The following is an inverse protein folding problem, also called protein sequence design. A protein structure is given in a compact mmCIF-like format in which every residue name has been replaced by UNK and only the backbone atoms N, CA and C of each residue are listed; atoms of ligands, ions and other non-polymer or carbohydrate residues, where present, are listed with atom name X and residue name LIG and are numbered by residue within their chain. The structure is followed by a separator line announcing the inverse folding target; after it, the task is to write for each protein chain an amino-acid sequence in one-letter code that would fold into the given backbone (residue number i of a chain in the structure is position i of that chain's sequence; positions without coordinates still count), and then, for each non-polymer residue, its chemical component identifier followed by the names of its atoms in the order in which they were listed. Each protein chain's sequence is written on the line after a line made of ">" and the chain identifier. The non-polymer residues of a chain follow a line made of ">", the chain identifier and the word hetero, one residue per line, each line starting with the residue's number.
data_IF_028200861096
#
_entry.id   IF_028200861096
#
_cell.length_a   1.000
_cell.length_b   1.000
_cell.length_c   1.000
_cell.angle_alpha   90.00
_cell.angle_beta   90.00
_cell.angle_gamma   90.00
#
_symmetry.space_group_name_H-M   'P 1'
#
loop_
_entity.id
_entity.type
_entity.pdbx_description
1 polymer ?
#
# COMPACT_ATOMS: atom_id res chain seq x y z
N UNK A 1 -4.60 -19.93 -17.02
CA UNK A 1 -5.68 -18.89 -16.57
C UNK A 1 -4.96 -18.34 -15.24
N UNK A 2 -4.33 -16.95 -15.09
CA UNK A 2 -4.26 -16.35 -13.68
C UNK A 2 -5.37 -16.43 -12.94
N UNK A 3 -5.44 -16.80 -11.73
CA UNK A 3 -6.17 -16.67 -10.64
C UNK A 3 -6.23 -14.95 -10.76
N UNK A 4 -7.34 -14.25 -10.11
CA UNK A 4 -7.54 -13.46 -9.69
C UNK A 4 -6.59 -12.84 -9.18
N UNK A 5 -5.73 -11.47 -9.23
CA UNK A 5 -4.78 -11.19 -8.55
C UNK A 5 -4.96 -10.37 -7.81
N UNK A 6 -5.59 -10.65 -6.19
CA UNK A 6 -6.07 -10.18 -5.43
C UNK A 6 -5.23 -8.49 -4.57
N UNK A 7 -3.92 -8.57 -5.15
CA UNK A 7 -3.81 -7.44 -5.34
C UNK A 7 -3.39 -6.58 -5.97
N UNK A 8 -3.97 -4.92 -5.92
CA UNK A 8 -4.19 -3.98 -6.72
C UNK A 8 -3.01 -3.23 -6.65
N UNK A 9 -2.12 -2.71 -7.63
CA UNK A 9 -1.07 -1.76 -7.86
C UNK A 9 -1.87 -0.72 -7.69
N UNK A 10 -1.59 -0.01 -6.47
CA UNK A 10 -2.16 1.61 -5.49
C UNK A 10 -1.06 2.74 -6.60
N UNK A 11 0.24 2.21 -6.36
CA UNK A 11 1.16 3.01 -7.12
C UNK A 11 2.11 2.27 -7.63
N UNK A 12 3.44 3.05 -7.81
CA UNK A 12 4.55 2.35 -8.81
C UNK A 12 5.05 1.11 -8.41
N UNK A 13 5.19 1.28 -6.75
CA UNK A 13 6.14 0.71 -5.47
C UNK A 13 5.04 -0.14 -4.49
N UNK A 14 3.74 0.29 -4.52
CA UNK A 14 3.00 -0.57 -3.72
C UNK A 14 1.67 -1.13 -4.09
N UNK A 15 1.28 -2.48 -3.67
CA UNK A 15 0.59 -3.12 -3.94
C UNK A 15 -1.02 -3.02 -2.69
N UNK A 16 -1.87 -3.24 -2.85
CA UNK A 16 -2.89 -3.24 -1.71
C UNK A 16 -3.81 -4.52 -2.10
N UNK A 17 -4.58 -5.38 -1.22
CA UNK A 17 -5.81 -6.32 -1.46
C UNK A 17 -6.85 -5.40 -1.12
N UNK A 18 -6.94 -3.93 -0.48
CA UNK A 18 -8.09 -3.06 -0.42
C UNK A 18 -9.34 -4.00 0.22
N UNK A 19 -9.06 -3.91 1.22
CA UNK A 19 -10.01 -4.68 1.98
C UNK A 19 -10.00 -3.90 4.00
N UNK A 20 -10.68 -2.83 3.91
CA UNK A 20 -10.89 -1.71 5.04
C UNK A 20 -11.25 -3.02 6.39
N UNK A 21 -11.80 -3.90 5.83
CA UNK A 21 -12.66 -4.67 7.75
C UNK A 21 -11.53 -5.69 7.25
N UNK A 22 -10.61 -5.76 7.30
CA UNK A 22 -9.15 -7.13 7.57
C UNK A 22 -8.86 -6.96 8.85
N UNK A 23 -8.51 -5.68 9.47
CA UNK A 23 -7.97 -5.63 10.74
C UNK A 23 -9.05 -6.17 11.55
N UNK A 24 -10.44 -5.64 11.86
CA UNK A 24 -11.51 -5.77 12.55
C UNK A 24 -12.02 -7.86 12.52
N UNK A 25 -11.79 -8.07 11.11
CA UNK A 25 -11.94 -9.74 11.07
C UNK A 25 -10.97 -10.21 11.62
N UNK A 26 -9.76 -9.99 11.61
CA UNK A 26 -8.79 -10.51 12.35
C UNK A 26 -8.24 -10.58 13.84
N UNK A 27 -8.76 -9.16 14.12
CA UNK A 27 -8.38 -9.05 15.98
C UNK A 27 -9.71 -8.83 16.29
N UNK A 28 -11.15 -9.00 15.71
CA UNK A 28 -12.16 -8.70 16.33
C UNK A 28 -12.91 -10.39 16.64
N UNK A 29 -13.09 -10.78 15.39
CA UNK A 29 -13.95 -11.76 15.49
C UNK A 29 -13.14 -13.01 14.75
N UNK A 30 -11.79 -12.61 14.87
CA UNK A 30 -11.05 -13.70 15.17
C UNK A 30 -10.98 -14.68 13.79
N UNK A 31 -11.04 -14.44 12.49
CA UNK A 31 -11.21 -14.83 11.16
C UNK A 31 -9.55 -15.13 10.89
N UNK A 32 -9.49 -16.21 10.20
CA UNK A 32 -8.25 -16.60 9.61
C UNK A 32 -8.32 -16.92 8.07
N UNK A 33 -9.14 -16.87 7.48
CA UNK A 33 -9.96 -17.26 6.21
C UNK A 33 -9.13 -15.87 4.97
N UNK A 34 -8.29 -14.80 5.30
CA UNK A 34 -7.55 -13.98 4.54
C UNK A 34 -6.07 -14.30 4.71
N UNK A 35 -5.48 -15.21 5.44
CA UNK A 35 -4.32 -15.64 5.32
C UNK A 35 -3.95 -16.44 4.23
N UNK A 36 -4.49 -17.52 4.21
CA UNK A 36 -4.90 -18.11 2.75
C UNK A 36 -4.69 -17.15 1.47
N UNK A 37 -5.84 -16.38 1.53
CA UNK A 37 -6.16 -15.46 0.28
C UNK A 37 -4.84 -14.56 -0.01
N UNK A 38 -3.51 -14.39 1.12
CA UNK A 38 -2.84 -13.52 1.10
C UNK A 38 -1.56 -14.51 0.61
N UNK A 39 -1.54 -15.66 1.01
CA UNK A 39 -0.59 -17.03 0.66
C UNK A 39 -0.58 -16.83 -1.01
N UNK A 40 -1.68 -16.92 -0.99
CA UNK A 40 -2.19 -17.86 -2.69
C UNK A 40 -1.71 -16.41 -3.73
N UNK A 41 -1.98 -15.11 -3.20
CA UNK A 41 -1.54 -13.37 -3.71
C UNK A 41 0.10 -13.55 -3.93
N UNK A 42 0.95 -13.68 -2.50
CA UNK A 42 2.39 -14.06 -2.54
C UNK A 42 2.49 -14.82 -3.43
N UNK A 43 2.04 -16.28 -3.72
CA UNK A 43 2.18 -17.56 -4.55
C UNK A 43 2.18 -17.00 -6.13
N UNK A 44 1.21 -16.06 -6.44
CA UNK A 44 0.71 -15.43 -7.98
C UNK A 44 2.19 -14.35 -7.72
N UNK A 45 2.45 -14.03 -7.04
CA UNK A 45 3.39 -12.86 -6.99
C UNK A 45 4.86 -13.56 -7.58
N UNK A 46 5.27 -14.16 -6.75
CA UNK A 46 5.95 -15.85 -6.98
C UNK A 46 6.31 -16.14 -8.81
N UNK A 47 5.01 -16.46 -9.28
CA UNK A 47 4.79 -17.30 -10.65
C UNK A 47 5.02 -15.48 -11.35
N UNK A 48 4.68 -14.70 -11.12
CA UNK A 48 5.05 -13.36 -12.15
C UNK A 48 6.63 -12.95 -12.03
N UNK A 49 6.94 -12.56 -10.87
CA UNK A 49 8.48 -11.88 -10.44
C UNK A 49 9.79 -12.58 -9.73
N UNK A 50 9.25 -14.04 -10.28
CA UNK A 50 10.22 -15.49 -9.69
C UNK A 50 10.03 -15.97 -8.14
N UNK A 51 10.41 -16.61 -8.08
CA UNK A 51 10.27 -17.30 -6.32
C UNK A 51 11.34 -16.19 -5.41
N UNK A 52 10.94 -16.14 -4.23
CA UNK A 52 11.75 -15.28 -3.48
C UNK A 52 12.84 -16.50 -2.54
N UNK A 53 13.74 -15.51 -2.09
CA UNK A 53 15.10 -16.00 -2.43
C UNK A 53 15.24 -16.39 -0.77
N UNK A 54 14.39 -15.23 0.15
CA UNK A 54 14.51 -15.14 1.77
C UNK A 54 13.31 -15.03 2.20
N UNK A 55 12.69 -15.25 2.97
CA UNK A 55 11.33 -15.47 3.55
C UNK A 55 11.68 -14.87 5.01
N UNK A 56 10.78 -13.58 5.50
CA UNK A 56 11.26 -13.75 7.59
C UNK A 56 10.08 -12.95 7.51
N UNK A 57 9.59 -13.24 8.91
CA UNK A 57 8.49 -12.93 9.58
C UNK A 57 8.43 -12.99 10.33
N UNK A 58 7.82 -11.84 11.04
CA UNK A 58 7.52 -11.22 12.36
C UNK A 58 5.76 -10.97 13.14
N UNK A 59 5.46 -12.16 13.83
CA UNK A 59 4.12 -11.91 14.65
C UNK A 59 3.85 -13.08 14.59
N UNK A 60 2.50 -13.53 14.63
CA UNK A 60 1.95 -15.32 14.74
C UNK A 60 1.30 -15.28 13.44
N UNK A 61 0.26 -13.98 12.65
CA UNK A 61 -0.16 -14.44 11.75
C UNK A 61 0.62 -14.30 10.19
N UNK A 62 1.60 -13.33 10.48
CA UNK A 62 3.10 -13.40 9.67
C UNK A 62 3.59 -14.92 9.55
N UNK A 63 3.47 -15.43 10.81
CA UNK A 63 4.14 -17.07 10.70
C UNK A 63 3.48 -18.07 10.22
N UNK A 64 2.10 -17.84 9.82
CA UNK A 64 1.06 -18.75 9.64
C UNK A 64 1.06 -18.54 8.49
N UNK A 65 1.09 -17.48 7.39
CA UNK A 65 0.84 -16.99 6.03
C UNK A 65 2.54 -17.87 5.85
N UNK A 66 3.31 -17.25 6.24
CA UNK A 66 5.14 -18.25 6.03
C UNK A 66 5.03 -19.43 5.59
N UNK A 67 3.71 -20.49 6.71
CA UNK A 67 4.09 -21.50 6.65
C UNK A 67 2.74 -21.90 5.64
N UNK A 68 1.68 -21.60 5.49
CA UNK A 68 1.62 -21.70 4.03
C UNK A 68 1.69 -21.46 2.19
N UNK A 69 2.57 -20.41 2.34
CA UNK A 69 3.12 -20.01 1.52
C UNK A 69 4.25 -21.33 0.92
N UNK A 70 5.22 -21.32 2.21
CA UNK A 70 5.94 -22.88 2.13
C UNK A 70 5.30 -23.70 1.62
N UNK A 71 4.12 -24.20 2.10
CA UNK A 71 3.61 -25.36 1.52
C UNK A 71 2.89 -25.41 0.10
N UNK A 72 2.61 -23.83 -0.20
CA UNK A 72 2.17 -23.99 -1.79
C UNK A 72 3.15 -23.76 -2.85
N UNK A 73 4.55 -23.45 -2.64
CA UNK A 73 5.99 -23.43 -2.86
C UNK A 73 5.96 -24.30 -3.43
N UNK A 74 5.80 -25.83 -2.84
CA UNK A 74 5.98 -27.20 -3.43
C UNK A 74 5.73 -27.63 -4.37
N UNK A 75 4.38 -26.92 -4.58
CA UNK A 75 3.72 -27.32 -5.62
C UNK A 75 4.15 -26.18 -7.11
N UNK A 76 4.64 -25.19 -6.76
CA UNK A 76 5.30 -24.40 -8.02
C UNK A 76 6.38 -24.79 -8.69
N UNK A 77 6.19 -25.33 -9.94
CA UNK A 77 7.69 -25.71 -10.64
C UNK A 77 8.40 -24.48 -11.06
N UNK A 78 9.95 -24.23 -11.57
CA UNK A 78 10.42 -23.38 -11.90
C UNK A 78 10.32 -23.05 -13.32
N UNK A 79 9.28 -24.22 -14.19
CA UNK A 79 8.54 -23.37 -15.61
C UNK A 79 7.68 -23.07 -14.86
N UNK A 80 6.89 -22.55 -14.23
CA UNK A 80 5.64 -21.81 -14.06
C UNK A 80 5.84 -20.55 -13.75
N UNK A 81 7.39 -19.89 -13.47
CA UNK A 81 8.04 -18.55 -13.59
C UNK A 81 8.09 -18.07 -15.01
N UNK A 82 7.50 -16.76 -15.13
CA UNK A 82 8.35 -15.94 -16.50
C UNK A 82 9.37 -16.46 -16.18
N UNK A 83 10.47 -16.65 -17.29
CA UNK A 83 11.65 -16.46 -17.30
C UNK A 83 12.07 -15.11 -17.67
N UNK A 84 13.07 -14.66 -16.94
CA UNK A 84 13.69 -13.32 -17.02
C UNK A 84 13.27 -12.13 -16.21
N UNK A 85 11.92 -12.66 -15.24
CA UNK A 85 11.11 -11.34 -13.61
C UNK A 85 12.63 -11.13 -12.94
N UNK A 86 12.06 -9.85 -13.21
CA UNK A 86 13.25 -9.06 -11.94
C UNK A 86 12.47 -10.17 -10.74
N UNK A 87 14.05 -10.82 -10.09
CA UNK A 87 14.32 -11.58 -8.98
C UNK A 87 13.57 -10.40 -7.61
N UNK A 88 12.51 -10.71 -6.86
CA UNK A 88 12.42 -10.34 -5.41
C UNK A 88 13.46 -10.98 -4.42
N UNK A 89 14.11 -10.70 -4.13
CA UNK A 89 15.43 -11.39 -3.38
C UNK A 89 14.71 -11.79 -1.87
N UNK A 90 13.81 -10.50 -1.15
CA UNK A 90 13.73 -10.49 0.16
C UNK A 90 12.03 -10.27 0.30
N UNK A 91 11.39 -11.65 1.07
CA UNK A 91 9.96 -10.97 1.30
C UNK A 91 9.79 -11.00 3.00
N UNK A 92 9.90 -9.35 3.04
CA UNK A 92 9.60 -9.81 4.91
C UNK A 92 8.19 -9.29 5.33
N UNK A 93 7.67 -10.14 5.82
CA UNK A 93 6.10 -10.25 6.38
C UNK A 93 6.19 -10.02 7.68
N UNK A 94 5.03 -8.77 7.81
CA UNK A 94 5.02 -7.95 9.17
C UNK A 94 3.48 -8.42 9.97
N UNK A 95 3.58 -8.83 10.39
CA UNK A 95 1.67 -8.94 11.56
C UNK A 95 2.07 -7.78 12.23
N UNK A 96 0.86 -6.88 11.95
CA UNK A 96 -0.10 -5.28 12.70
C UNK A 96 0.29 -5.71 13.93
N UNK A 97 0.29 -6.63 14.85
CA UNK A 97 -0.09 -6.96 16.27
C UNK A 97 1.50 -7.19 17.23
N UNK A 98 2.88 -6.95 16.33
CA UNK A 98 3.77 -6.62 16.56
C UNK A 98 4.62 -5.17 17.37
N UNK A 99 3.73 -4.06 16.53
CA UNK A 99 3.86 -3.00 16.75
C UNK A 99 2.27 -2.04 16.58
N UNK A 100 1.58 -2.21 18.06
CA UNK A 100 0.60 -1.18 17.69
C UNK A 100 0.25 0.03 17.75
N UNK A 101 1.71 0.64 18.01
CA UNK A 101 1.35 2.17 18.68
C UNK A 101 1.84 2.91 17.02
N UNK A 102 2.34 2.51 15.91
CA UNK A 102 2.38 3.86 14.93
C UNK A 102 1.67 3.72 14.67
N UNK A 103 -0.21 2.74 14.25
CA UNK A 103 -0.51 3.35 14.06
C UNK A 103 -1.39 4.68 14.66
N UNK A 104 -1.14 4.62 15.95
CA UNK A 104 -2.43 5.85 17.07
C UNK A 104 -1.19 6.80 17.12
N UNK A 105 -0.17 7.09 16.12
CA UNK A 105 0.66 8.68 16.28
C UNK A 105 0.22 9.14 15.13
N UNK A 106 0.37 10.75 15.62
CA UNK A 106 -0.06 11.28 14.31
C UNK A 106 1.21 11.41 13.06
N UNK A 107 1.01 11.04 11.83
CA UNK A 107 1.77 11.08 11.09
C UNK A 107 2.20 12.01 10.25
N UNK A 108 3.36 12.50 10.27
CA UNK A 108 4.23 13.91 10.10
C UNK A 108 4.69 14.12 9.05
N UNK A 109 4.40 12.71 8.15
CA UNK A 109 5.27 13.40 6.46
C UNK A 109 3.84 13.89 5.88
N UNK A 110 3.97 14.74 4.48
CA UNK A 110 3.27 15.08 3.66
C UNK A 110 2.06 14.51 3.48
N UNK A 111 2.28 13.48 2.86
CA UNK A 111 1.12 12.25 2.46
C UNK A 111 0.32 11.68 3.83
N UNK A 112 1.29 11.53 4.95
CA UNK A 112 0.82 11.09 6.25
C UNK A 112 0.24 12.21 6.41
N UNK A 113 0.16 13.31 6.23
CA UNK A 113 -0.80 14.58 7.25
C UNK A 113 -1.84 14.68 5.69
N UNK A 114 -1.99 14.31 4.83
CA UNK A 114 -3.15 14.53 4.09
C UNK A 114 -4.02 13.27 4.21
N UNK A 115 -3.69 11.99 4.33
CA UNK A 115 -4.44 11.29 4.78
C UNK A 115 -5.41 11.84 6.05
N UNK A 116 -4.40 12.04 7.50
CA UNK A 116 -4.99 12.58 8.35
C UNK A 116 -6.25 13.65 8.22
N UNK A 117 -6.34 14.41 7.41
CA UNK A 117 -7.33 14.96 7.24
C UNK A 117 -8.32 15.20 6.37
N UNK A 118 -7.61 14.36 5.53
CA UNK A 118 -8.47 14.25 4.02
C UNK A 118 -8.88 12.68 3.19
N UNK A 119 -8.26 12.08 4.32
CA UNK A 119 -8.72 10.38 4.16
C UNK A 119 -8.23 9.99 2.49
N UNK A 120 -7.29 9.52 2.58
CA UNK A 120 -6.72 9.03 1.27
C UNK A 120 -6.97 7.55 1.06
N UNK A 121 -8.25 7.60 0.60
CA UNK A 121 -8.60 5.86 -0.13
C UNK A 121 -8.35 5.44 -1.50
N UNK A 122 -7.56 4.65 -2.11
CA UNK A 122 -6.83 3.87 -3.10
C UNK A 122 -6.15 5.48 -4.11
N UNK A 123 -5.31 6.36 -3.30
CA UNK A 123 -4.17 7.25 -3.50
C UNK A 123 -5.42 8.10 -3.80
N UNK A 124 -6.67 8.64 -3.97
CA UNK A 124 -7.68 9.42 -4.07
C UNK A 124 -7.99 10.17 -2.91
N UNK A 125 -7.49 11.75 -2.84
CA UNK A 125 -8.41 12.37 -1.74
C UNK A 125 -9.52 13.34 -2.26
N UNK A 126 -10.57 13.56 -1.02
CA UNK A 126 -11.62 14.25 -1.62
C UNK A 126 -11.04 15.90 -1.26
N UNK A 127 -11.52 16.82 -1.34
CA UNK A 127 -11.37 17.91 -0.86
C UNK A 127 -12.63 19.07 -1.06
N UNK A 128 -12.77 19.90 -0.19
CA UNK A 128 -14.02 20.90 -0.64
C UNK A 128 -13.68 21.94 -1.50
N UNK A 129 -14.53 22.08 -2.81
CA UNK A 129 -14.30 22.63 -3.67
C UNK A 129 -13.97 24.34 -2.97
N UNK A 130 -13.11 24.88 -3.41
CA UNK A 130 -12.60 26.24 -3.05
C UNK A 130 -13.61 27.51 -4.09
N UNK A 131 -14.69 27.92 -3.19
CA UNK A 131 -15.61 29.13 -4.29
C UNK A 131 -17.11 29.05 -4.62
N UNK A 132 -17.59 28.14 -3.91
CA UNK A 132 -19.29 27.62 -3.58
C UNK A 132 -19.62 28.11 -2.44
N UNK A 133 -19.70 29.67 -2.16
CA UNK A 133 -20.32 30.50 -1.08
C UNK A 133 -21.72 30.56 -1.08
N UNK A 134 -22.51 29.38 -2.16
CA UNK A 134 -23.64 29.09 -2.04
C UNK A 134 -24.24 28.00 -1.00
N UNK A 135 -24.90 28.68 -0.04
CA UNK A 135 -25.51 28.13 1.25
C UNK A 135 -26.63 26.81 1.02
N UNK A 136 -26.83 26.90 -0.62
CA UNK A 136 -28.12 26.73 -0.67
C UNK A 136 -28.09 25.07 -1.42
N UNK A 137 -26.88 24.71 -2.03
CA UNK A 137 -26.27 23.62 -2.40
C UNK A 137 -25.26 23.06 -1.76
N UNK A 138 -25.55 21.18 -1.27
CA UNK A 138 -24.56 20.93 -0.66
C UNK A 138 -23.16 20.83 -0.83
N UNK A 139 -22.16 21.36 0.40
CA UNK A 139 -20.53 21.30 -0.02
C UNK A 139 -20.15 20.07 -1.56
N UNK A 140 -19.94 21.16 -2.30
CA UNK A 140 -19.37 19.95 -3.38
C UNK A 140 -17.35 19.67 -3.13
N UNK A 141 -17.61 18.39 -3.47
CA UNK A 141 -16.04 17.95 -3.54
C UNK A 141 -15.35 17.37 -4.73
N UNK A 142 -14.13 17.90 -4.63
CA UNK A 142 -13.19 17.00 -6.12
C UNK A 142 -12.43 16.28 -5.72
N UNK A 143 -11.95 15.18 -6.46
CA UNK A 143 -11.52 14.30 -6.13
C UNK A 143 -9.95 15.00 -6.78
N UNK A 144 -9.31 14.22 -5.96
CA UNK A 144 -7.57 14.43 -6.16
C UNK A 144 -6.79 13.77 -6.00
N UNK A 145 -6.16 12.82 -7.09
CA UNK A 145 -5.22 11.71 -7.80
C UNK A 145 -3.97 11.99 -7.13
N UNK A 146 -3.16 11.45 -6.30
CA UNK A 146 -1.89 11.47 -6.00
C UNK A 146 -1.55 10.32 -6.48
N UNK A 147 -0.70 10.88 -7.55
CA UNK A 147 -0.09 9.64 -8.55
C UNK A 147 1.52 10.17 -8.78
N UNK A 148 2.39 9.53 -7.94
CA UNK A 148 3.97 9.53 -8.09
C UNK A 148 4.02 9.11 -9.63
N UNK A 149 3.33 8.65 -10.26
CA UNK A 149 3.82 7.99 -11.40
C UNK A 149 3.81 9.18 -12.64
N UNK A 150 2.91 10.64 -12.09
CA UNK A 150 2.28 11.47 -12.74
C UNK A 150 2.44 12.77 -12.50
N UNK A 151 3.03 12.57 -11.16
CA UNK A 151 3.29 13.88 -10.35
C UNK A 151 4.62 13.89 -9.95
N UNK A 152 6.11 14.42 -10.65
CA UNK A 152 6.77 13.97 -9.69
C UNK A 152 7.33 15.52 -8.53
N UNK A 153 6.08 16.06 -8.22
CA UNK A 153 6.87 17.22 -7.16
C UNK A 153 5.84 16.55 -5.95
N UNK A 154 4.94 15.54 -6.47
CA UNK A 154 4.31 14.88 -5.38
C UNK A 154 5.79 13.32 -4.81
N UNK A 155 6.15 12.80 -5.86
CA UNK A 155 7.15 11.94 -5.78
C UNK A 155 8.41 12.65 -4.50
N UNK A 156 8.61 13.96 -4.94
CA UNK A 156 9.75 14.80 -3.90
C UNK A 156 9.24 14.84 -2.49
N UNK A 157 8.25 14.78 -2.64
CA UNK A 157 7.32 15.40 -1.08
C UNK A 157 6.98 14.56 -0.36
N UNK A 158 6.26 13.21 -1.05
CA UNK A 158 5.44 12.61 -0.28
C UNK A 158 5.71 12.04 1.00
N UNK A 159 7.10 11.46 1.12
CA UNK A 159 7.43 10.84 2.27
C UNK A 159 8.39 11.79 3.33
N UNK A 160 8.45 13.38 3.05
CA UNK A 160 9.14 14.12 3.66
C UNK A 160 8.77 15.01 4.52
N UNK A 161 9.30 15.19 5.60
CA UNK A 161 8.85 15.62 6.75
C UNK A 161 7.78 17.19 7.03
N UNK A 162 6.87 17.26 7.01
CA UNK A 162 5.84 18.46 6.63
C UNK A 162 6.53 20.09 6.82
N UNK A 163 7.82 19.63 7.35
CA UNK A 163 8.28 21.36 7.67
C UNK A 163 9.51 21.97 6.86
N UNK A 164 9.64 20.99 6.02
CA UNK A 164 10.47 20.71 4.63
C UNK A 164 10.08 20.72 3.49
N UNK A 165 8.52 20.63 3.22
CA UNK A 165 7.88 20.73 1.83
C UNK A 165 7.67 22.01 1.47
N UNK A 166 7.50 23.15 2.49
CA UNK A 166 7.52 24.37 1.68
C UNK A 166 8.94 25.29 1.14
N UNK A 167 10.00 24.47 1.62
CA UNK A 167 11.44 24.58 0.93
C UNK A 167 11.18 24.28 -0.22
N UNK A 168 11.20 22.89 -0.57
CA UNK A 168 11.28 21.71 -1.67
C UNK A 168 10.66 22.36 -2.68
N UNK A 169 8.98 22.79 -2.47
CA UNK A 169 8.14 23.30 -3.23
C UNK A 169 8.70 24.80 -4.00
N UNK A 170 9.38 25.21 -3.03
CA UNK A 170 9.80 26.93 -3.87
C UNK A 170 11.00 26.58 -4.36
N UNK A 171 11.84 25.76 -3.96
CA UNK A 171 12.97 25.04 -4.92
C UNK A 171 12.46 24.75 -6.39
N UNK A 172 11.68 23.86 -6.37
CA UNK A 172 10.97 23.13 -8.06
C UNK A 172 10.43 24.67 -8.43
N UNK A 173 9.86 25.43 -8.04
CA UNK A 173 9.12 27.19 -8.66
C UNK A 173 10.44 27.60 -9.26
N UNK A 174 11.49 27.62 -8.91
CA UNK A 174 12.81 28.61 -9.18
C UNK A 174 13.84 27.83 -9.83
N UNK A 175 13.69 26.56 -9.98
CA UNK A 175 14.09 25.88 -11.61
C UNK A 175 13.20 25.70 -12.68
N UNK A 176 11.87 25.88 -12.48
CA UNK A 176 10.84 25.83 -13.77
C UNK A 176 10.15 27.34 -14.52
N UNK A 177 10.03 28.23 -13.57
CA UNK A 177 10.47 29.69 -13.91
C UNK A 177 11.68 30.45 -13.03
#
# INVERSE_FOLDING_TARGET
>A
ELTAFDMVPVDYDSFSMVNSHLYLNIYLDHSTDWLSTLAASLTDFQKLFGKFSKTIAFGKLAGQVLRQLEREERSISTQDCIPGGKQIQTVVLFDRSVDLVTPFCSQMCYEGLLDEYFNIEGGRMKIPKTGTTDTTTGLQYEHVLLSTREDTIIEGIRAMHFTRVAQEIKGYYYYYY
#
